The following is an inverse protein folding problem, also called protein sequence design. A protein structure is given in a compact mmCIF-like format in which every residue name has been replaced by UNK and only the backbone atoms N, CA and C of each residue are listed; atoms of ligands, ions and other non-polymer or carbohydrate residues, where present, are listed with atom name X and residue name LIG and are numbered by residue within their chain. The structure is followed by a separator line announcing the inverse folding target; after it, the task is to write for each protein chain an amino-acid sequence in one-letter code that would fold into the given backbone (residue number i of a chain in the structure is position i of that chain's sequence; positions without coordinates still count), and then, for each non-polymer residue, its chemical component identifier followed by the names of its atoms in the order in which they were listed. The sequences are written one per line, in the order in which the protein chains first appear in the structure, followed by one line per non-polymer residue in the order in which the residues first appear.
data_IF_524154356244
#
_entry.id   IF_524154356244
#
_cell.length_a   1.000
_cell.length_b   1.000
_cell.length_c   1.000
_cell.angle_alpha   90.00
_cell.angle_beta   90.00
_cell.angle_gamma   90.00
#
_symmetry.space_group_name_H-M   'P 1'
#
loop_
_entity.id
_entity.type
_entity.pdbx_description
1 polymer ?
#
# COMPACT_ATOMS: atom_id res chain seq x y z
N UNK A 1 -14.51 -2.37 -10.00
CA UNK A 1 -14.65 -3.91 -9.77
C UNK A 1 -13.19 -4.88 -9.82
N UNK A 2 -13.15 -5.92 -9.83
CA UNK A 2 -11.80 -6.57 -9.84
C UNK A 2 -11.55 -7.39 -10.79
N UNK A 3 -9.87 -8.38 -10.67
CA UNK A 3 -10.08 -9.55 -11.75
C UNK A 3 -9.03 -9.73 -10.78
N UNK A 4 -8.96 -10.80 -10.41
CA UNK A 4 -7.87 -11.90 -9.71
C UNK A 4 -7.14 -13.04 -10.96
N UNK A 5 -6.26 -12.98 -10.78
CA UNK A 5 -5.24 -14.30 -11.29
C UNK A 5 -4.03 -14.93 -10.28
N UNK A 6 -4.33 -16.29 -10.43
CA UNK A 6 -2.78 -17.05 -9.98
C UNK A 6 -2.01 -17.77 -10.68
N UNK A 7 -0.87 -17.29 -10.80
CA UNK A 7 0.25 -17.67 -12.03
C UNK A 7 1.05 -18.50 -11.45
N UNK A 8 1.24 -18.64 -10.47
CA UNK A 8 1.98 -19.42 -9.77
C UNK A 8 1.84 -19.85 -8.18
N UNK A 9 0.58 -19.69 -7.66
CA UNK A 9 1.02 -20.06 -6.21
C UNK A 9 -0.96 -20.99 -6.07
N UNK A 10 -0.83 -21.34 -6.83
CA UNK A 10 -2.00 -21.60 -7.05
C UNK A 10 -2.24 -22.99 -6.29
N UNK A 11 -0.88 -23.83 -5.88
CA UNK A 11 -0.91 -25.19 -5.18
C UNK A 11 -0.33 -25.16 -3.99
N UNK A 12 -0.12 -23.44 -3.66
CA UNK A 12 0.67 -22.99 -2.34
C UNK A 12 -0.92 -22.45 -1.24
N UNK A 13 -1.24 -21.23 -2.02
CA UNK A 13 -2.40 -20.60 -1.31
C UNK A 13 -4.04 -20.51 -1.75
N UNK A 14 -4.63 -20.17 -0.85
CA UNK A 14 -5.98 -20.22 -1.06
C UNK A 14 -6.62 -19.11 -2.20
N UNK A 15 -6.24 -18.10 -2.11
CA UNK A 15 -6.26 -17.00 -2.53
C UNK A 15 -5.64 -16.43 -3.86
N UNK A 16 -5.67 -15.50 -4.61
CA UNK A 16 -4.81 -15.16 -5.62
C UNK A 16 -3.31 -14.71 -5.78
N UNK A 17 -2.73 -14.73 -6.07
CA UNK A 17 -1.09 -14.07 -6.42
C UNK A 17 -1.18 -12.66 -7.44
N UNK A 18 -2.17 -12.33 -7.93
CA UNK A 18 -2.54 -10.91 -9.13
C UNK A 18 -3.97 -10.57 -8.72
N UNK A 19 -3.70 -8.96 -8.98
CA UNK A 19 -4.83 -8.61 -8.74
C UNK A 19 -4.79 -7.26 -9.51
N UNK A 20 -5.70 -6.84 -10.53
CA UNK A 20 -6.24 -5.29 -10.87
C UNK A 20 -7.50 -5.13 -10.32
N UNK A 21 -7.63 -4.06 -9.51
CA UNK A 21 -8.69 -3.16 -8.81
C UNK A 21 -8.70 -2.08 -9.85
N UNK A 22 -10.32 -2.02 -10.22
CA UNK A 22 -10.54 -0.42 -10.51
C UNK A 22 -12.20 0.16 -9.69
N UNK A 23 -11.89 1.24 -9.09
CA UNK A 23 -13.05 1.90 -8.23
C UNK A 23 -12.84 3.28 -8.45
N UNK A 24 -14.20 3.67 -8.21
CA UNK A 24 -14.84 5.14 -8.14
C UNK A 24 -14.29 5.58 -7.07
N UNK A 25 -14.32 6.93 -6.42
CA UNK A 25 -14.42 7.33 -4.62
C UNK A 25 -15.65 8.05 -5.00
N UNK A 26 -15.74 8.17 -3.14
CA UNK A 26 -17.42 8.71 -2.56
C UNK A 26 -17.48 10.19 -3.64
N UNK A 27 -16.62 10.87 -3.22
CA UNK A 27 -16.72 12.26 -3.62
C UNK A 27 -15.99 12.60 -5.15
N UNK A 28 -16.21 11.67 -6.45
CA UNK A 28 -15.67 11.97 -7.03
C UNK A 28 -14.05 11.80 -7.64
N UNK A 29 -14.19 11.21 -9.00
CA UNK A 29 -12.97 10.41 -9.20
C UNK A 29 -12.73 8.80 -9.37
N UNK A 30 -11.60 8.70 -9.96
CA UNK A 30 -11.96 7.05 -10.22
C UNK A 30 -10.24 6.93 -10.25
N UNK A 31 -9.93 5.18 -9.46
CA UNK A 31 -8.62 4.80 -9.09
C UNK A 31 -8.56 3.29 -9.83
N UNK A 32 -7.26 3.13 -9.48
CA UNK A 32 -7.11 1.82 -9.77
C UNK A 32 -5.73 1.53 -8.68
N UNK A 33 -6.00 -0.04 -8.26
CA UNK A 33 -5.09 -0.62 -7.54
C UNK A 33 -4.62 -1.93 -8.17
N UNK A 34 -3.25 -2.24 -8.36
CA UNK A 34 -2.68 -3.21 -8.70
C UNK A 34 -1.71 -4.17 -7.92
N UNK A 35 -1.46 -5.42 -7.90
CA UNK A 35 -0.56 -6.19 -7.30
C UNK A 35 -0.30 -7.12 -7.73
N UNK A 36 0.93 -7.91 -7.43
CA UNK A 36 1.27 -8.89 -7.41
C UNK A 36 2.59 -9.67 -6.68
N UNK A 37 1.99 -10.79 -6.11
CA UNK A 37 3.16 -11.66 -5.29
C UNK A 37 4.02 -12.21 -6.36
N UNK A 38 3.75 -12.51 -7.67
CA UNK A 38 4.15 -13.68 -8.82
C UNK A 38 5.21 -12.61 -9.32
N UNK A 39 6.35 -12.60 -8.88
CA UNK A 39 7.88 -11.63 -9.33
C UNK A 39 8.48 -11.90 -9.09
N UNK A 40 9.72 -12.23 -10.61
CA UNK A 40 11.42 -12.82 -10.26
C UNK A 40 12.00 -12.23 -9.37
N UNK A 41 12.52 -12.81 -8.19
CA UNK A 41 14.02 -13.15 -7.86
C UNK A 41 13.84 -11.85 -6.62
N UNK A 42 13.12 -11.11 -6.82
CA UNK A 42 13.38 -9.74 -6.23
C UNK A 42 12.03 -8.87 -5.90
N UNK A 43 11.43 -8.14 -4.70
CA UNK A 43 10.61 -6.75 -4.90
C UNK A 43 10.92 -5.64 -5.84
N UNK A 44 9.61 -5.83 -6.83
CA UNK A 44 9.38 -5.04 -8.31
C UNK A 44 9.49 -3.75 -7.81
N UNK A 45 8.44 -3.15 -6.91
CA UNK A 45 8.27 -1.86 -6.67
C UNK A 45 7.41 -1.66 -6.04
N UNK A 46 6.99 -0.89 -5.19
CA UNK A 46 5.66 0.04 -4.16
C UNK A 46 5.45 1.49 -4.95
N UNK A 47 4.43 1.52 -5.31
CA UNK A 47 4.50 3.18 -6.18
C UNK A 47 2.85 3.69 -5.74
N UNK A 48 2.80 4.74 -5.96
CA UNK A 48 1.24 5.83 -5.58
C UNK A 48 1.33 6.52 -6.58
N UNK A 49 0.56 6.59 -7.20
CA UNK A 49 0.40 8.13 -8.32
C UNK A 49 -1.71 8.81 -7.94
N UNK A 50 -1.14 10.22 -7.63
CA UNK A 50 -2.36 11.02 -6.99
C UNK A 50 -2.13 12.05 -8.38
N UNK A 51 -2.90 12.34 -8.80
CA UNK A 51 -3.53 13.57 -9.71
C UNK A 51 -4.22 14.20 -9.42
N UNK A 52 -4.48 15.26 -9.26
CA UNK A 52 -5.65 16.50 -9.24
C UNK A 52 -5.43 17.37 -9.53
N UNK A 53 -6.50 18.68 -10.18
CA UNK A 53 -7.05 19.55 -10.91
C UNK A 53 -5.73 20.55 -10.47
N UNK A 54 -5.10 20.46 -9.58
CA UNK A 54 -3.97 21.96 -8.83
C UNK A 54 -2.55 21.00 -8.89
N UNK A 55 -2.75 19.74 -8.83
CA UNK A 55 -1.48 18.91 -8.77
C UNK A 55 -1.24 17.72 -8.66
N UNK A 56 -0.21 16.58 -8.96
CA UNK A 56 0.35 15.69 -8.96
C UNK A 56 1.40 14.84 -8.01
N UNK A 57 1.11 14.10 -7.64
CA UNK A 57 2.45 13.74 -6.53
C UNK A 57 2.64 11.72 -6.99
N UNK A 58 3.99 11.70 -7.16
CA UNK A 58 4.24 10.20 -7.69
C UNK A 58 5.43 9.81 -6.76
N UNK A 59 5.20 8.57 -5.59
CA UNK A 59 5.79 7.98 -4.98
C UNK A 59 6.38 6.74 -5.07
N UNK A 60 7.67 6.37 -5.50
CA UNK A 60 7.53 4.63 -6.14
C UNK A 60 9.39 4.38 -5.26
N UNK A 61 10.10 3.63 -5.63
CA UNK A 61 10.88 2.64 -4.92
C UNK A 61 10.33 1.44 -4.49
N UNK A 62 10.84 0.65 -3.96
CA UNK A 62 11.44 -1.13 -4.16
C UNK A 62 10.35 -0.76 -2.40
N UNK A 63 10.29 0.11 -2.02
CA UNK A 63 9.85 0.24 -0.52
C UNK A 63 8.54 1.48 -0.55
N UNK A 64 8.08 2.29 -1.88
CA UNK A 64 7.54 3.36 -1.53
C UNK A 64 8.56 4.60 -0.61
N UNK A 65 9.46 4.58 -0.90
CA UNK A 65 11.09 5.01 -0.28
C UNK A 65 11.11 6.65 -1.14
N UNK A 66 10.56 6.60 -2.32
CA UNK A 66 10.98 7.80 -3.29
C UNK A 66 10.50 9.03 -3.80
N UNK A 67 10.36 9.94 -3.55
CA UNK A 67 9.36 10.93 -4.01
C UNK A 67 10.24 11.03 -5.67
N UNK A 68 9.01 10.95 -6.56
CA UNK A 68 9.92 10.59 -8.22
C UNK A 68 9.28 11.67 -8.65
N UNK A 69 7.92 12.48 -8.68
CA UNK A 69 7.65 13.88 -8.89
C UNK A 69 6.87 14.51 -8.04
N UNK A 70 6.79 15.71 -7.68
CA UNK A 70 6.01 16.69 -6.69
C UNK A 70 6.02 17.74 -7.63
N UNK A 71 4.75 17.85 -8.46
CA UNK A 71 3.91 18.90 -8.93
C UNK A 71 2.52 19.68 -8.36
N UNK A 72 2.85 20.79 -7.38
CA UNK A 72 1.81 21.65 -6.69
C UNK A 72 1.52 22.75 -7.68
N UNK A 73 0.57 23.06 -7.45
CA UNK A 73 0.44 24.78 -7.66
C UNK A 73 0.83 25.51 -6.10
N UNK A 74 1.82 26.35 -6.41
CA UNK A 74 2.16 27.32 -5.18
C UNK A 74 2.65 26.57 -4.15
N UNK A 75 3.38 25.49 -3.98
CA UNK A 75 4.19 24.19 -3.61
C UNK A 75 5.29 23.86 -3.93
N UNK A 76 6.36 23.77 -2.92
CA UNK A 76 7.76 23.72 -3.45
C UNK A 76 7.71 22.00 -2.09
N UNK A 77 8.02 21.15 -3.22
CA UNK A 77 8.46 19.95 -2.56
C UNK A 77 9.20 19.87 -1.49
N UNK A 78 9.27 19.36 -0.21
CA UNK A 78 10.29 19.57 1.15
C UNK A 78 11.42 18.97 0.30
N UNK A 79 12.57 19.43 1.39
CA UNK A 79 13.61 18.40 1.49
C UNK A 79 13.48 17.53 2.68
N UNK A 80 13.70 16.35 2.32
CA UNK A 80 12.93 15.04 2.87
C UNK A 80 14.66 14.39 3.47
N UNK A 81 14.66 13.83 5.07
CA UNK A 81 15.74 13.36 5.14
C UNK A 81 15.74 11.92 3.96
N UNK A 82 17.14 11.25 4.06
CA UNK A 82 17.63 10.07 3.56
C UNK A 82 16.60 8.94 4.22
N UNK A 83 15.46 8.11 2.99
CA UNK A 83 15.05 6.87 3.69
C UNK A 83 15.89 5.85 4.40
N UNK A 84 15.99 5.66 5.36
CA UNK A 84 16.30 4.30 5.88
C UNK A 84 16.38 2.98 4.65
N UNK A 85 17.42 2.30 4.66
CA UNK A 85 17.85 1.53 4.13
C UNK A 85 16.85 0.20 4.38
N UNK A 86 16.37 -0.80 3.58
CA UNK A 86 15.54 -1.76 3.84
C UNK A 86 16.23 -3.00 5.09
N UNK A 87 15.29 -3.27 5.55
CA UNK A 87 16.00 -4.32 6.89
C UNK A 87 16.86 -5.30 6.22
N UNK A 88 17.95 -5.60 7.22
CA UNK A 88 18.83 -6.31 6.51
C UNK A 88 18.29 -7.94 7.33
N UNK A 89 18.64 -8.64 7.07
CA UNK A 89 18.57 -10.33 7.94
C UNK A 89 19.33 -10.69 7.69
N UNK A 90 20.74 -10.89 6.47
CA UNK A 90 21.79 -11.36 6.87
C UNK A 90 21.84 -12.20 5.26
N UNK A 91 20.87 -13.28 5.50
CA UNK A 91 20.86 -13.86 3.98
C UNK A 91 19.88 -13.13 3.08
N UNK A 92 18.94 -12.30 3.58
CA UNK A 92 17.93 -11.34 2.88
C UNK A 92 18.07 -10.06 3.26
N UNK A 93 17.72 -8.92 1.89
CA UNK A 93 17.47 -7.54 2.31
C UNK A 93 16.51 -7.54 2.05
N UNK A 94 15.11 -7.16 2.98
CA UNK A 94 14.04 -6.55 2.50
C UNK A 94 12.99 -5.93 3.61
N UNK A 95 11.92 -5.42 2.91
CA UNK A 95 10.99 -5.10 3.58
C UNK A 95 11.43 -3.09 4.40
N UNK A 96 10.53 -2.71 4.60
CA UNK A 96 10.47 -1.33 4.62
C UNK A 96 10.70 -0.97 6.50
N UNK A 97 11.87 -0.23 6.96
CA UNK A 97 12.09 -0.32 8.09
C UNK A 97 11.59 0.57 8.87
N UNK A 98 9.84 0.48 9.09
CA UNK A 98 9.28 1.43 9.70
C UNK A 98 8.86 0.73 10.98
N UNK A 99 8.54 -0.62 11.60
CA UNK A 99 7.81 -0.89 12.55
C UNK A 99 8.39 -0.41 14.22
N UNK A 100 9.38 -0.16 14.34
CA UNK A 100 9.94 0.26 15.64
C UNK A 100 8.93 1.56 15.88
N UNK A 101 8.62 2.36 15.15
CA UNK A 101 7.88 3.75 14.93
C UNK A 101 6.33 3.46 15.45
N UNK A 102 5.69 1.98 15.17
CA UNK A 102 5.00 1.87 15.49
C UNK A 102 4.29 1.84 17.26
N UNK A 103 5.93 0.42 17.31
CA UNK A 103 5.83 0.05 18.98
C UNK A 103 6.18 1.50 19.70
N UNK A 104 6.70 2.29 19.33
CA UNK A 104 7.46 3.38 19.92
C UNK A 104 5.90 4.13 20.12
N UNK A 105 4.76 4.33 19.26
CA UNK A 105 3.69 4.85 19.43
C UNK A 105 2.77 4.08 20.42
N UNK A 106 2.40 2.76 20.53
CA UNK A 106 2.48 1.99 21.42
C UNK A 106 2.91 2.41 22.32
N UNK A 107 4.25 2.30 23.15
CA UNK A 107 4.47 2.53 24.28
C UNK A 107 3.97 4.16 24.64
N UNK A 108 4.31 5.41 23.76
CA UNK A 108 3.92 6.61 23.82
C UNK A 108 2.34 6.47 24.51
N UNK A 109 1.86 5.76 23.99
CA UNK A 109 0.41 5.71 24.21
C UNK A 109 0.00 5.04 25.39
N UNK A 110 0.43 3.89 25.96
CA UNK A 110 0.52 3.13 27.16
C UNK A 110 1.57 4.32 28.20
N UNK A 111 1.93 4.97 28.18
CA UNK A 111 2.93 5.32 28.92
C UNK A 111 3.11 7.26 29.21
N UNK A 112 2.90 7.47 28.28
CA UNK A 112 3.12 8.95 27.77
C UNK A 112 1.35 9.40 27.87
N UNK A 113 0.79 9.33 27.49
CA UNK A 113 -0.62 9.59 27.41
C UNK A 113 -0.61 10.62 25.25
N UNK A 114 0.00 9.62 24.79
CA UNK A 114 -0.01 10.29 23.32
C UNK A 114 -1.13 9.79 23.00
N UNK A 115 -1.31 10.24 21.57
CA UNK A 115 -2.13 9.55 20.84
C UNK A 115 -1.80 8.87 19.93
N UNK A 116 -2.96 7.86 19.87
CA UNK A 116 -2.65 6.45 18.90
C UNK A 116 -2.68 6.99 17.68
N UNK A 117 -1.49 6.93 16.85
CA UNK A 117 -1.46 6.85 15.38
C UNK A 117 -2.28 6.24 14.02
N UNK A 118 -2.67 4.98 14.32
CA UNK A 118 -3.45 3.89 14.22
C UNK A 118 -4.66 4.02 14.68
N UNK A 119 -6.03 3.89 14.16
CA UNK A 119 -7.01 3.93 15.14
C UNK A 119 -7.94 2.80 14.46
N UNK A 120 -8.60 1.85 15.44
CA UNK A 120 -8.96 0.91 15.16
C UNK A 120 -10.78 0.89 14.22
N UNK A 121 -10.61 1.76 13.61
CA UNK A 121 -11.77 2.42 12.87
C UNK A 121 -11.40 2.70 11.38
N UNK A 122 -9.66 2.93 11.07
CA UNK A 122 -9.16 3.06 10.46
C UNK A 122 -8.60 1.38 9.75
N UNK A 123 -8.40 0.58 10.51
CA UNK A 123 -8.01 -0.92 10.41
C UNK A 123 -9.51 -1.42 9.93
N UNK A 124 -10.91 -1.10 10.65
CA UNK A 124 -11.63 -1.68 9.80
C UNK A 124 -12.33 -1.17 8.63
N UNK A 125 -11.94 -0.06 8.32
CA UNK A 125 -12.35 0.22 6.53
C UNK A 125 -11.11 -0.18 6.14
N UNK A 126 -9.66 -1.03 5.99
CA UNK A 126 -9.22 -1.67 5.35
C UNK A 126 -9.62 -3.22 4.82
N UNK A 127 -10.12 -3.55 6.03
CA UNK A 127 -11.18 -4.69 6.07
C UNK A 127 -12.19 -4.48 4.91
N UNK A 128 -13.24 -3.62 5.37
CA UNK A 128 -14.26 -3.70 4.67
C UNK A 128 -14.40 -2.95 3.11
N UNK A 129 -12.66 -2.80 3.03
CA UNK A 129 -12.41 -2.20 1.61
C UNK A 129 -12.12 -3.84 1.10
N UNK A 130 -11.08 -4.41 1.53
CA UNK A 130 -10.68 -5.86 0.93
C UNK A 130 -12.06 -7.01 0.46
N UNK A 131 -12.93 -6.69 1.76
CA UNK A 131 -14.34 -7.46 1.65
C UNK A 131 -15.66 -7.02 0.11
N UNK A 132 -15.48 -5.84 0.24
CA UNK A 132 -15.78 -5.35 -0.62
C UNK A 132 -15.01 -5.16 -2.43
N UNK A 133 -14.36 -5.37 -1.98
CA UNK A 133 -13.45 -6.05 -3.54
C UNK A 133 -13.66 -7.51 -4.02
N UNK A 134 -13.83 -8.21 -2.79
CA UNK A 134 -14.79 -9.67 -2.77
C UNK A 134 -15.91 -9.96 -3.28
N UNK A 135 -16.86 -8.99 -2.41
CA UNK A 135 -17.99 -9.39 -2.85
C UNK A 135 -18.35 -8.54 -3.98
N UNK A 136 -17.75 -7.56 -4.84
CA UNK A 136 -17.81 -7.00 -5.75
C UNK A 136 -17.56 -7.75 -7.05
N UNK A 137 -16.44 -8.70 -7.15
CA UNK A 137 -16.55 -9.88 -8.05
C UNK A 137 -17.38 -11.18 -7.93
N UNK A 138 -18.02 -10.30 -9.60
CA UNK A 138 -18.91 -11.35 -10.15
C UNK A 138 -18.53 -12.31 -10.52
N UNK A 139 -17.38 -12.91 -10.82
CA UNK A 139 -16.97 -13.80 -11.55
C UNK A 139 -16.46 -15.20 -10.29
N UNK A 140 -16.13 -14.84 -9.42
CA UNK A 140 -15.73 -16.12 -7.94
C UNK A 140 -16.52 -17.11 -7.09
N UNK A 141 -17.66 -16.49 -7.50
CA UNK A 141 -18.31 -17.99 -6.62
C UNK A 141 -19.04 -18.72 -7.34
N UNK A 142 -18.30 -19.49 -8.21
CA UNK A 142 -18.38 -20.70 -8.53
C UNK A 142 -17.40 -21.41 -8.67
N UNK A 143 -16.78 -22.09 -7.38
CA UNK A 143 -16.09 -22.72 -7.16
C UNK A 143 -17.36 -24.79 -6.90
#
# INVERSE_FOLDING_TARGET
KSKFADFNHAGLTEFEDSGIITFDFISGGIGSFNFSTSVWNENLESSLTLIAENGSVKIGGQYMNKIEKCIIKDYSQPELPETNDANDYGSFKGSAQNHHFLYKNIIDVLYSNAKIQITPKESTQVIEMIENIYLKNTDNFKK
#
